data_IF_488174667329
#
_entry.id   IF_488174667329
#
_cell.length_a   1.000
_cell.length_b   1.000
_cell.length_c   1.000
_cell.angle_alpha   90.00
_cell.angle_beta   90.00
_cell.angle_gamma   90.00
#
_symmetry.space_group_name_H-M   'P 1'
#
loop_
_entity.id
_entity.type
_entity.pdbx_description
1 polymer ?
#
# COMPACT_ATOMS: atom_id res chain seq x y z
N UNK A 1 -6.61 6.97 2.41
CA UNK A 1 -5.51 6.98 3.28
C UNK A 1 -4.76 6.24 2.84
N UNK A 2 -3.35 5.89 3.11
CA UNK A 2 -2.60 4.97 3.09
C UNK A 2 -2.25 4.64 4.58
N UNK A 3 -2.13 5.69 5.35
CA UNK A 3 -1.30 5.55 7.12
C UNK A 3 -2.46 5.95 7.60
N UNK A 4 -2.86 6.19 9.02
CA UNK A 4 -3.80 6.94 9.83
C UNK A 4 -3.11 8.14 10.26
N UNK A 5 -3.73 8.95 10.35
CA UNK A 5 -3.76 10.38 10.54
C UNK A 5 -3.32 10.73 11.89
N UNK A 6 -3.35 9.66 12.91
CA UNK A 6 -2.55 10.00 14.25
C UNK A 6 -1.15 9.57 13.93
N UNK A 7 -0.87 8.45 13.28
CA UNK A 7 0.78 8.10 12.86
C UNK A 7 1.25 9.15 12.38
N UNK A 8 0.34 10.34 11.12
CA UNK A 8 1.47 11.03 10.55
C UNK A 8 1.94 12.11 11.31
N UNK A 9 0.42 12.57 12.61
CA UNK A 9 0.92 13.89 13.56
C UNK A 9 1.49 13.10 14.38
N UNK A 10 1.92 11.88 14.90
CA UNK A 10 2.78 11.36 16.01
C UNK A 10 4.15 12.10 15.39
N UNK A 11 4.33 11.42 14.00
CA UNK A 11 6.07 11.77 13.48
C UNK A 11 6.07 13.12 13.23
N UNK A 12 5.36 13.98 12.85
CA UNK A 12 5.25 15.12 12.66
C UNK A 12 5.75 16.19 13.82
N UNK A 13 5.10 15.61 15.18
CA UNK A 13 5.45 16.31 16.38
C UNK A 13 6.97 15.54 17.33
N UNK A 14 6.97 14.56 16.69
CA UNK A 14 8.54 13.84 17.22
C UNK A 14 9.42 14.56 16.30
N UNK A 15 8.94 15.19 14.80
CA UNK A 15 10.48 15.95 14.12
C UNK A 15 10.77 16.79 14.95
N UNK A 16 9.46 17.78 15.04
CA UNK A 16 9.50 19.17 15.71
C UNK A 16 10.51 18.86 17.60
N UNK A 17 10.57 18.01 18.06
CA UNK A 17 10.77 17.75 19.67
C UNK A 17 12.34 16.99 19.52
N UNK A 18 12.51 16.93 18.23
CA UNK A 18 14.02 15.53 17.79
C UNK A 18 13.59 14.36 18.71
N UNK A 19 12.72 13.79 18.40
CA UNK A 19 12.14 12.51 19.40
C UNK A 19 12.08 11.54 18.12
N UNK A 20 12.20 10.01 18.35
CA UNK A 20 11.58 9.18 17.60
C UNK A 20 12.45 9.02 16.45
N UNK A 21 13.47 9.09 16.09
CA UNK A 21 14.15 8.96 14.69
C UNK A 21 13.51 8.54 13.59
N UNK A 22 13.39 7.16 14.26
CA UNK A 22 12.83 5.86 13.36
C UNK A 22 11.96 6.26 12.66
N UNK A 23 10.86 6.46 13.57
CA UNK A 23 9.43 6.76 12.93
C UNK A 23 9.63 8.11 12.21
N UNK A 24 10.32 9.13 12.07
CA UNK A 24 10.36 10.23 11.70
C UNK A 24 10.91 9.95 10.26
N UNK A 25 12.02 8.92 9.91
CA UNK A 25 12.69 8.79 8.97
C UNK A 25 11.75 7.88 8.18
N UNK A 26 11.24 6.85 8.67
CA UNK A 26 9.91 6.23 7.77
C UNK A 26 9.16 6.94 7.06
N UNK A 27 8.51 7.95 8.35
CA UNK A 27 7.18 8.82 7.52
C UNK A 27 7.57 10.09 6.57
N UNK A 28 8.95 10.72 6.82
CA UNK A 28 9.57 11.46 5.49
C UNK A 28 10.03 11.03 4.19
N UNK A 29 10.52 9.82 4.29
CA UNK A 29 10.77 9.32 2.91
C UNK A 29 9.73 8.99 2.22
N UNK A 30 8.49 7.86 1.90
CA UNK A 30 7.46 7.87 1.29
C UNK A 30 6.83 9.77 0.99
N UNK A 31 6.67 10.57 1.92
CA UNK A 31 6.45 11.86 1.81
C UNK A 31 6.85 12.77 0.85
N UNK A 32 8.32 12.46 0.65
CA UNK A 32 9.81 13.18 0.13
C UNK A 32 9.88 12.31 -1.50
N UNK A 33 9.24 11.46 -0.95
CA UNK A 33 9.43 10.49 -2.73
C UNK A 33 7.82 10.73 -3.33
N UNK A 34 6.87 11.36 -3.04
CA UNK A 34 5.35 11.71 -3.21
C UNK A 34 5.33 12.56 -3.78
N UNK A 35 6.27 14.09 -3.15
CA UNK A 35 6.56 15.61 -2.97
C UNK A 35 7.25 15.88 -4.20
N UNK A 36 8.39 14.67 -4.31
CA UNK A 36 9.25 14.97 -5.38
C UNK A 36 8.74 14.90 -6.66
N UNK A 37 7.94 13.19 -6.89
CA UNK A 37 6.92 12.96 -7.71
C UNK A 37 5.71 14.11 -8.70
N UNK A 38 5.64 14.77 -7.15
CA UNK A 38 4.38 15.81 -8.15
C UNK A 38 5.17 16.92 -8.33
N UNK A 39 6.16 17.35 -7.76
CA UNK A 39 7.27 18.67 -7.98
C UNK A 39 7.68 18.59 -9.75
N UNK A 40 7.87 17.10 -9.87
CA UNK A 40 8.63 17.17 -11.21
C UNK A 40 7.54 17.38 -11.97
N UNK A 41 6.45 16.88 -11.98
CA UNK A 41 5.27 17.00 -12.58
C UNK A 41 5.16 18.72 -13.52
N UNK A 42 5.19 19.23 -12.27
CA UNK A 42 4.42 20.42 -12.54
C UNK A 42 5.48 21.64 -12.90
N UNK A 43 6.93 20.85 -12.08
CA UNK A 43 7.99 21.85 -13.17
C UNK A 43 8.58 21.76 -14.55
N UNK A 44 8.16 20.47 -14.97
CA UNK A 44 8.08 20.18 -16.71
C UNK A 44 8.06 21.20 -17.61
N UNK A 45 6.70 22.25 -16.73
CA UNK A 45 6.00 23.28 -17.72
C UNK A 45 6.24 24.51 -16.90
N UNK A 46 6.52 25.43 -17.73
CA UNK A 46 6.50 27.12 -17.01
C UNK A 46 5.06 27.47 -16.84
N UNK A 47 4.65 27.88 -16.56
CA UNK A 47 3.06 28.53 -15.98
C UNK A 47 3.35 30.19 -15.91
N UNK A 48 3.51 30.59 -17.82
CA UNK A 48 3.66 32.09 -17.39
C UNK A 48 2.10 32.87 -17.84
N UNK A 49 1.96 34.05 -17.96
CA UNK A 49 0.99 35.06 -17.70
C UNK A 49 0.25 34.85 -19.77
N UNK A 50 1.39 34.18 -20.30
CA UNK A 50 1.19 34.15 -21.90
C UNK A 50 0.75 32.65 -22.29
N UNK A 51 0.62 31.74 -21.20
CA UNK A 51 0.46 31.00 -21.27
C UNK A 51 1.32 29.50 -20.88
N UNK A 52 1.21 28.46 -20.90
CA UNK A 52 2.33 27.31 -20.94
C UNK A 52 3.58 27.13 -21.75
N UNK A 53 4.36 27.43 -21.01
CA UNK A 53 6.17 27.13 -22.15
C UNK A 53 6.68 26.34 -21.57
N UNK A 54 7.61 25.21 -22.35
CA UNK A 54 9.24 24.87 -21.77
C UNK A 54 10.29 25.63 -22.13
N UNK A 55 10.50 25.83 -20.98
CA UNK A 55 11.79 26.46 -21.03
C UNK A 55 13.02 25.73 -21.40
N UNK A 56 13.63 26.15 -22.63
CA UNK A 56 14.97 25.34 -23.20
C UNK A 56 16.05 26.22 -23.30
N UNK A 57 16.73 26.01 -22.64
CA UNK A 57 18.39 26.49 -22.23
C UNK A 57 19.20 26.13 -23.14
N UNK A 58 20.09 27.27 -24.05
CA UNK A 58 20.77 27.21 -25.52
C UNK A 58 21.84 25.59 -25.23
N UNK A 59 22.37 25.32 -24.02
CA UNK A 59 22.70 24.54 -23.59
C UNK A 59 22.15 23.36 -22.60
N UNK A 60 21.13 22.94 -22.70
CA UNK A 60 20.34 21.86 -22.04
C UNK A 60 19.28 21.37 -23.22
N UNK A 61 19.24 20.27 -23.52
CA UNK A 61 18.11 19.44 -24.43
C UNK A 61 16.84 18.90 -22.99
N UNK A 62 15.86 19.16 -24.01
CA UNK A 62 14.72 18.43 -23.35
C UNK A 62 14.76 16.77 -23.26
N UNK A 63 14.72 16.28 -22.29
CA UNK A 63 14.77 14.74 -22.46
C UNK A 63 13.39 14.20 -23.19
N UNK A 64 14.33 13.00 -23.80
CA UNK A 64 13.35 12.07 -24.70
C UNK A 64 12.46 11.54 -23.97
N UNK A 65 11.27 11.09 -24.61
CA UNK A 65 9.70 10.77 -23.56
C UNK A 65 10.46 9.16 -22.78
N UNK A 66 11.12 8.80 -23.64
CA UNK A 66 11.94 7.03 -23.40
C UNK A 66 12.71 7.24 -21.81
N UNK A 67 12.83 8.73 -21.56
CA UNK A 67 14.09 8.56 -20.54
C UNK A 67 13.03 9.37 -19.70
N UNK A 68 12.34 10.12 -19.57
CA UNK A 68 10.91 10.49 -18.81
C UNK A 68 10.12 9.65 -17.89
N UNK A 69 9.83 8.60 -18.87
CA UNK A 69 8.92 7.48 -18.52
C UNK A 69 10.12 6.49 -17.48
N UNK A 70 11.44 6.19 -17.80
CA UNK A 70 12.05 5.98 -17.01
C UNK A 70 12.30 6.55 -15.90
N UNK A 71 12.48 7.48 -15.71
CA UNK A 71 12.70 8.35 -14.45
C UNK A 71 11.06 7.98 -13.47
N UNK A 72 10.38 8.86 -14.18
CA UNK A 72 8.71 8.41 -13.37
C UNK A 72 8.57 7.15 -13.10
N UNK A 73 8.76 5.64 -13.60
CA UNK A 73 9.00 4.07 -13.06
C UNK A 73 10.00 4.55 -11.82
N UNK A 74 11.06 4.40 -11.92
CA UNK A 74 12.44 4.51 -10.81
C UNK A 74 11.70 5.53 -9.57
N UNK A 75 11.23 6.81 -9.73
CA UNK A 75 10.47 7.02 -8.52
C UNK A 75 9.14 6.82 -8.14
N UNK A 76 8.83 5.98 -9.15
CA UNK A 76 7.16 5.04 -8.39
C UNK A 76 8.20 4.18 -7.44
N UNK A 77 8.44 3.12 -7.95
CA UNK A 77 9.54 1.90 -7.89
C UNK A 77 9.91 2.69 -6.59
N UNK A 78 10.50 3.49 -6.01
CA UNK A 78 11.12 4.19 -4.82
C UNK A 78 10.19 4.76 -3.70
N UNK A 79 8.67 4.93 -4.05
CA UNK A 79 8.06 5.36 -3.27
C UNK A 79 7.55 4.48 -3.00
N UNK A 80 7.07 3.41 -3.70
CA UNK A 80 6.47 1.81 -3.38
C UNK A 80 7.11 1.25 -2.54
N UNK A 81 8.63 1.30 -2.69
CA UNK A 81 9.38 0.62 -1.80
C UNK A 81 9.75 1.39 -0.42
N UNK A 82 9.40 2.88 -0.23
CA UNK A 82 9.03 3.55 0.94
C UNK A 82 8.22 3.38 1.84
N UNK A 83 7.23 3.47 1.08
CA UNK A 83 5.67 2.61 1.67
C UNK A 83 5.80 1.98 2.13
N UNK A 84 6.25 0.64 1.60
CA UNK A 84 6.26 -0.72 2.12
C UNK A 84 7.40 -0.96 3.52
N UNK A 85 8.31 -0.02 3.32
CA UNK A 85 9.26 -0.18 4.67
C UNK A 85 8.58 0.72 5.83
N UNK A 86 7.86 1.33 5.43
CA UNK A 86 7.25 2.25 6.45
C UNK A 86 5.94 1.33 7.10
N UNK A 87 5.40 0.14 6.57
CA UNK A 87 4.06 -0.35 6.98
C UNK A 87 4.99 -1.20 7.35
N UNK A 88 6.42 -2.06 7.28
CA UNK A 88 7.50 -3.20 7.79
C UNK A 88 7.93 -2.49 9.32
N UNK A 89 7.90 -1.23 9.28
CA UNK A 89 8.74 -0.13 10.49
C UNK A 89 7.03 -0.09 11.53
N UNK A 90 5.97 -0.06 11.29
CA UNK A 90 4.49 0.49 11.48
C UNK A 90 4.30 -1.06 12.75
N UNK A 91 4.37 -2.15 12.03
CA UNK A 91 4.10 -3.43 12.06
C UNK A 91 4.81 -4.13 12.98
N UNK A 92 6.37 -3.97 13.16
CA UNK A 92 7.45 -4.32 13.94
C UNK A 92 7.73 -3.57 15.22
N UNK A 93 7.28 -2.03 15.03
CA UNK A 93 7.73 -1.44 15.86
C UNK A 93 6.88 -1.28 17.09
N UNK A 94 5.78 -1.82 17.28
CA UNK A 94 4.59 -1.61 18.46
C UNK A 94 3.77 -0.11 18.69
N UNK A 95 4.46 0.36 17.32
CA UNK A 95 2.88 1.91 17.48
C UNK A 95 1.66 2.16 18.12
N UNK A 96 0.93 2.54 18.97
CA UNK A 96 -0.13 2.11 19.36
C UNK A 96 -1.25 2.97 18.37
N UNK A 97 -0.67 4.03 17.82
CA UNK A 97 -1.23 4.71 17.25
C UNK A 97 -1.55 3.72 15.81
N UNK A 98 -0.57 3.04 15.45
CA UNK A 98 -0.82 2.28 14.40
C UNK A 98 -1.32 1.29 14.66
N UNK A 99 -1.96 0.70 15.35
CA UNK A 99 -2.36 -1.01 16.14
C UNK A 99 -3.89 -0.57 16.20
N UNK A 100 -4.02 0.85 16.38
CA UNK A 100 -5.89 1.37 16.67
C UNK A 100 -6.23 1.70 15.73
N UNK A 101 -5.58 2.15 14.40
CA UNK A 101 -4.99 2.28 13.26
C UNK A 101 -6.79 1.72 12.82
N UNK A 102 -7.84 2.17 12.02
CA UNK A 102 -8.78 1.39 11.27
C UNK A 102 -8.16 0.52 10.01
N UNK A 103 -7.23 1.07 9.45
CA UNK A 103 -6.43 0.27 8.63
C UNK A 103 -5.78 -1.10 9.29
N UNK A 104 -5.75 -1.42 10.34
CA UNK A 104 -4.85 -2.30 11.22
C UNK A 104 -6.12 -3.38 11.84
N UNK A 105 -6.93 -2.34 11.94
CA UNK A 105 -7.77 -3.14 12.46
C UNK A 105 -8.82 -3.58 11.92
N UNK A 106 -8.66 -3.39 10.25
CA UNK A 106 -9.15 -4.14 9.61
C UNK A 106 -9.41 -5.41 9.16
N UNK A 107 -8.30 -5.79 9.63
CA UNK A 107 -7.25 -6.92 9.20
C UNK A 107 -8.19 -8.24 10.68
N UNK A 108 -8.45 -7.71 11.72
CA UNK A 108 -9.41 -8.45 12.49
C UNK A 108 -10.58 -9.12 12.03
N UNK A 109 -11.04 -8.24 11.02
CA UNK A 109 -12.60 -8.18 10.21
C UNK A 109 -12.02 -9.31 8.88
N UNK A 110 -11.37 -9.64 8.88
CA UNK A 110 -10.62 -10.53 7.37
C UNK A 110 -10.31 -12.24 8.02
N UNK A 111 -10.90 -13.02 7.23
CA UNK A 111 -10.56 -14.21 7.53
C UNK A 111 -8.81 -14.61 7.18
N UNK A 112 -7.99 -13.95 6.63
CA UNK A 112 -6.85 -13.84 6.50
C UNK A 112 -6.09 -12.44 7.31
N UNK A 113 -5.46 -12.86 8.23
CA UNK A 113 -5.28 -12.22 10.04
C UNK A 113 -4.20 -11.41 9.69
N UNK A 114 -2.80 -12.53 9.04
CA UNK A 114 -1.69 -12.28 8.97
C UNK A 114 -1.07 -11.89 7.78
N UNK A 115 0.10 -11.03 7.21
CA UNK A 115 0.95 -11.31 6.01
C UNK A 115 1.24 -12.84 5.52
N UNK A 116 1.45 -14.22 6.78
CA UNK A 116 2.11 -15.16 6.47
C UNK A 116 1.07 -16.44 5.81
N UNK A 117 -0.41 -16.02 6.66
CA UNK A 117 -1.55 -16.52 5.66
C UNK A 117 -1.92 -16.32 4.54
N UNK A 118 -1.62 -15.07 4.36
CA UNK A 118 -1.96 -14.61 3.14
C UNK A 118 -0.60 -14.96 1.94
N UNK A 119 0.65 -15.16 2.14
CA UNK A 119 1.94 -15.52 1.69
C UNK A 119 1.87 -17.22 1.37
N UNK A 120 1.57 -17.67 2.44
CA UNK A 120 0.58 -19.11 2.18
C UNK A 120 0.00 -19.48 0.79
N UNK A 121 -0.83 -18.68 0.37
CA UNK A 121 -1.35 -18.91 -0.41
C UNK A 121 -0.74 -18.17 -2.22
N UNK A 122 -0.57 -16.96 -1.78
CA UNK A 122 -0.07 -15.60 -2.68
C UNK A 122 1.26 -14.98 -2.37
N UNK A 123 2.12 -15.46 -3.05
CA UNK A 123 3.36 -14.72 -2.34
C UNK A 123 3.25 -12.78 -2.79
N UNK A 124 3.87 -12.53 -1.84
CA UNK A 124 3.97 -10.91 -1.86
C UNK A 124 5.31 -10.41 -1.79
N UNK A 125 6.74 -11.09 -1.17
CA UNK A 125 7.76 -10.86 -0.92
C UNK A 125 7.69 -10.30 0.26
N UNK A 126 6.84 -10.86 1.46
CA UNK A 126 7.28 -10.23 2.68
C UNK A 126 6.33 -8.72 2.75
N UNK A 127 5.80 -7.83 1.33
CA UNK A 127 5.51 -6.62 1.45
C UNK A 127 3.81 -6.31 1.86
N UNK A 128 4.00 -5.83 3.08
CA UNK A 128 2.87 -5.25 4.04
C UNK A 128 2.02 -4.41 3.10
N UNK A 129 2.47 -3.58 2.38
CA UNK A 129 2.16 -2.70 1.64
C UNK A 129 0.84 -3.12 0.55
N UNK A 130 1.48 -4.11 -0.43
CA UNK A 130 0.68 -5.09 -1.14
C UNK A 130 -0.16 -6.19 -0.23
N UNK A 131 -0.20 -6.38 1.15
CA UNK A 131 -1.05 -7.35 1.94
C UNK A 131 -2.03 -6.11 2.73
N UNK A 132 -1.70 -5.32 3.05
CA UNK A 132 -2.43 -4.12 3.40
C UNK A 132 -3.64 -3.78 2.27
N UNK A 133 -2.95 -3.46 0.68
CA UNK A 133 -3.98 -2.97 -0.57
C UNK A 133 -5.17 -4.05 -0.97
N UNK A 134 -4.73 -5.01 -0.68
CA UNK A 134 -5.70 -6.43 -0.97
C UNK A 134 -6.50 -6.96 0.18
N UNK A 135 -5.73 -6.18 1.54
CA UNK A 135 -7.12 -6.64 2.72
C UNK A 135 -8.62 -6.18 2.04
N UNK A 136 -9.26 -5.27 2.34
CA UNK A 136 -9.93 -4.60 1.41
C UNK A 136 -10.88 -5.52 0.46
N UNK A 137 -9.99 -6.12 -0.65
CA UNK A 137 -10.72 -6.91 -1.44
C UNK A 137 -11.11 -8.26 -0.83
N UNK A 138 -9.72 -9.00 -0.28
CA UNK A 138 -10.34 -10.19 0.49
C UNK A 138 -11.66 -9.90 1.66
N UNK A 139 -11.80 -8.61 2.48
CA UNK A 139 -13.06 -8.51 3.24
C UNK A 139 -14.46 -9.10 2.06
N UNK A 140 -14.52 -7.81 0.98
CA UNK A 140 -14.85 -7.61 0.02
C UNK A 140 -15.48 -9.41 -0.67
N UNK A 141 -14.17 -10.04 -1.10
CA UNK A 141 -14.67 -11.46 -1.45
C UNK A 141 -15.26 -12.25 -0.21
N UNK A 142 -14.45 -12.52 0.70
CA UNK A 142 -15.51 -13.32 2.03
C UNK A 142 -16.92 -13.06 2.02
N UNK A 143 -17.05 -11.62 1.83
CA UNK A 143 -18.54 -11.11 2.40
C UNK A 143 -19.59 -11.74 0.95
N UNK A 144 -18.75 -11.61 0.11
CA UNK A 144 -19.83 -12.03 -1.44
C UNK A 144 -19.90 -12.73 -2.02
N UNK A 145 -18.75 -13.95 -1.70
CA UNK A 145 -18.91 -15.40 -2.04
C UNK A 145 -18.67 -16.17 -0.94
N UNK A 146 -17.95 -15.84 -0.26
CA UNK A 146 -17.11 -17.11 0.10
C UNK A 146 -18.49 -17.21 1.50
N UNK A 147 -18.95 -16.21 2.19
CA UNK A 147 -20.04 -16.18 3.37
C UNK A 147 -21.61 -16.71 2.89
N UNK A 148 -21.87 -16.49 1.52
CA UNK A 148 -22.88 -17.13 0.99
C UNK A 148 -22.62 -18.53 0.57
N UNK A 149 -21.33 -18.41 -0.37
CA UNK A 149 -21.43 -20.15 -0.13
C UNK A 149 -21.02 -20.97 1.36
N UNK A 150 -20.41 -20.82 2.21
CA UNK A 150 -20.36 -21.25 3.63
C UNK A 150 -21.71 -21.67 4.04
N UNK A 151 -23.10 -20.63 3.85
CA UNK A 151 -24.40 -21.20 4.90
C UNK A 151 -23.70 -20.86 6.03
N UNK A 152 -24.28 -22.23 6.73
CA UNK A 152 -24.35 -21.81 8.25
C UNK A 152 -22.95 -22.75 8.88
N UNK A 153 -22.04 -22.31 8.07
CA UNK A 153 -20.88 -23.05 8.16
C UNK A 153 -20.40 -21.71 8.75
N UNK A 154 -20.44 -20.55 7.89
CA UNK A 154 -19.87 -19.14 7.77
C UNK A 154 -19.57 -18.71 9.21
N UNK A 155 -20.37 -18.75 10.25
CA UNK A 155 -19.58 -18.37 11.74
C UNK A 155 -18.51 -18.86 12.42
N UNK A 156 -18.56 -20.09 11.83
CA UNK A 156 -17.28 -21.04 12.09
C UNK A 156 -15.70 -20.46 11.55
N UNK A 157 -16.06 -20.23 10.15
CA UNK A 157 -15.00 -20.12 9.40
C UNK A 157 -14.40 -18.27 9.82
N UNK A 158 -15.59 -17.36 10.00
CA UNK A 158 -15.23 -16.46 10.47
C UNK A 158 -14.68 -15.85 12.03
N UNK A 159 -15.20 -16.77 12.70
CA UNK A 159 -13.78 -16.77 13.94
C UNK A 159 -12.99 -17.65 13.91
N UNK A 160 -12.22 -18.37 12.92
CA UNK A 160 -11.31 -19.46 12.75
C UNK A 160 -11.41 -20.77 13.45
N UNK A 161 -13.08 -21.19 14.48
CA UNK A 161 -12.99 -22.40 14.99
C UNK A 161 -13.52 -23.49 13.92
N UNK A 162 -13.30 -23.46 12.94
CA UNK A 162 -14.16 -24.22 11.95
C UNK A 162 -12.68 -25.29 11.43
N UNK A 163 -12.85 -26.16 11.05
CA UNK A 163 -11.51 -27.39 10.88
C UNK A 163 -10.35 -26.60 10.01
N UNK A 164 -9.39 -27.01 10.08
CA UNK A 164 -8.15 -26.17 9.74
C UNK A 164 -8.12 -26.72 8.14
N UNK A 165 -8.69 -27.55 7.35
CA UNK A 165 -8.68 -27.63 6.09
C UNK A 165 -9.58 -26.84 5.72
N UNK A 166 -10.83 -26.02 6.25
CA UNK A 166 -11.67 -25.70 5.84
C UNK A 166 -11.82 -24.34 5.87
N UNK A 167 -10.69 -23.92 7.18
CA UNK A 167 -10.11 -22.59 7.08
C UNK A 167 -9.29 -22.58 6.02
N UNK A 168 -8.26 -23.20 5.43
CA UNK A 168 -7.45 -23.06 4.71
C UNK A 168 -7.92 -23.01 3.18
N UNK A 169 -9.30 -23.51 2.47
CA UNK A 169 -9.62 -23.53 1.29
C UNK A 169 -10.47 -22.19 1.56
N UNK A 170 -11.36 -21.52 2.64
CA UNK A 170 -11.46 -20.17 2.47
C UNK A 170 -10.60 -19.22 2.15
N UNK A 171 -10.22 -19.38 2.90
CA UNK A 171 -8.70 -17.98 2.80
C UNK A 171 -7.97 -18.34 1.40
N UNK A 172 -7.94 -19.66 0.71
CA UNK A 172 -7.15 -19.42 -0.43
C UNK A 172 -8.79 -18.92 -1.76
N UNK A 173 -9.44 -19.57 -1.37
CA UNK A 173 -10.80 -18.83 -2.04
C UNK A 173 -10.95 -17.23 -2.14
N UNK A 174 -10.73 -16.61 -0.77
CA UNK A 174 -10.64 -15.08 -0.96
C UNK A 174 -9.65 -14.66 -1.15
N UNK A 175 -8.87 -14.96 -0.86
CA UNK A 175 -6.96 -14.35 -1.25
C UNK A 175 -7.51 -14.61 -3.16
N UNK A 176 -7.08 -15.77 -3.85
CA UNK A 176 -7.04 -15.86 -5.35
C UNK A 176 -8.32 -14.88 -5.80
N UNK A 177 -9.94 -14.84 -5.06
CA UNK A 177 -10.56 -14.26 -6.00
C UNK A 177 -10.33 -12.78 -5.87
N UNK A 178 -10.00 -12.14 -4.58
CA UNK A 178 -9.34 -10.84 -4.85
C UNK A 178 -8.20 -10.61 -5.38
N UNK A 179 -7.03 -11.20 -5.85
CA UNK A 179 -6.19 -11.06 -6.49
C UNK A 179 -6.40 -10.59 -8.13
N UNK A 180 -7.67 -11.99 -8.34
CA UNK A 180 -8.44 -11.58 -9.57
C UNK A 180 -8.84 -10.33 -10.22
N UNK A 181 -9.33 -10.14 -9.23
CA UNK A 181 -10.41 -8.87 -8.65
C UNK A 181 -9.41 -7.40 -8.68
N UNK A 182 -8.51 -7.77 -8.28
CA UNK A 182 -7.00 -6.21 -8.26
C UNK A 182 -6.56 -6.75 -9.37
N UNK A 183 -5.90 -7.42 -10.16
CA UNK A 183 -5.75 -7.11 -11.53
C UNK A 183 -6.87 -7.29 -12.67
N UNK A 184 -8.09 -7.27 -12.46
CA UNK A 184 -9.11 -6.88 -13.60
C UNK A 184 -9.65 -5.41 -13.52
N UNK A 185 -9.06 -4.52 -11.84
CA UNK A 185 -9.36 -3.34 -11.83
C UNK A 185 -8.52 -2.30 -11.68
N UNK A 186 -7.17 -2.84 -11.61
CA UNK A 186 -5.55 -2.19 -11.56
C UNK A 186 -4.74 -2.92 -12.56
N UNK A 187 -4.07 -2.00 -13.52
CA UNK A 187 -3.86 -2.80 -14.38
C UNK A 187 -2.49 -3.25 -13.58
N UNK A 188 -1.97 -4.22 -14.07
CA UNK A 188 -1.01 -4.95 -13.39
C UNK A 188 0.55 -4.71 -13.35
N UNK A 189 0.54 -3.46 -14.09
CA UNK A 189 2.30 -2.79 -13.79
C UNK A 189 2.28 -1.99 -12.76
N UNK A 190 1.13 -1.92 -11.70
CA UNK A 190 1.65 -1.37 -10.07
C UNK A 190 2.15 -2.48 -9.64
N UNK A 191 2.13 -3.64 -9.90
CA UNK A 191 3.15 -4.47 -8.87
C UNK A 191 4.22 -4.85 -9.95
N UNK A 192 5.20 -4.62 -10.06
CA UNK A 192 7.06 -4.62 -10.66
C UNK A 192 7.25 -5.66 -9.55
N UNK A 193 7.24 -7.18 -10.21
CA UNK A 193 8.10 -8.03 -9.52
C UNK A 193 9.59 -7.79 -9.72
#
# INVERSE_FOLDING_TARGET
>A
RLVSQEVVKEAAEAYDEDEKPELVAAVRLPVACLALMRYAKLSSVSHESTGRKVKIDDNERSPYEWQIDRDDRAMRERYFRALDALYTYLETSGNENWKTSAKRMMTGESIVRNIQEFEAVYPVDGSYYVYYLLQALVIERQRAVIGPFAGDKWASIADGSADERVLSLARRAAILSAVIVAGTRWSLEVFPI
#
